data_IF_417769044349
#
_entry.id   IF_417769044349
#
_cell.length_a   1.000
_cell.length_b   1.000
_cell.length_c   1.000
_cell.angle_alpha   90.00
_cell.angle_beta   90.00
_cell.angle_gamma   90.00
#
_symmetry.space_group_name_H-M   'P 1'
#
loop_
_entity.id
_entity.type
_entity.pdbx_description
1 polymer ?
#
# COMPACT_ATOMS: atom_id res chain seq x y z
N UNK A 1 3.55 8.19 23.52
CA UNK A 1 2.39 9.53 23.21
C UNK A 1 2.15 9.02 22.01
N UNK A 2 1.40 8.83 21.07
CA UNK A 2 0.70 9.11 19.97
C UNK A 2 0.52 10.91 19.47
N UNK A 3 1.22 11.08 18.41
CA UNK A 3 0.53 12.66 18.38
C UNK A 3 -0.73 12.12 17.71
N UNK A 4 -1.56 12.88 18.66
CA UNK A 4 -2.64 13.21 18.13
C UNK A 4 -3.10 13.90 16.36
N UNK A 5 -3.29 13.33 15.86
CA UNK A 5 -3.83 13.80 14.34
C UNK A 5 -4.96 14.81 14.04
N UNK A 6 -4.58 16.18 14.39
CA UNK A 6 -5.87 17.19 14.18
C UNK A 6 -6.76 16.93 13.36
N UNK A 7 -6.72 15.94 11.95
CA UNK A 7 -7.68 15.34 11.37
C UNK A 7 -8.50 14.54 11.85
N UNK A 8 -8.22 13.42 12.75
CA UNK A 8 -8.77 12.74 14.05
C UNK A 8 -10.21 13.20 14.84
N UNK A 9 -9.28 14.37 15.38
CA UNK A 9 -10.44 14.95 16.28
C UNK A 9 -11.62 15.70 15.51
N UNK A 10 -11.38 16.23 14.48
CA UNK A 10 -12.15 17.10 13.47
C UNK A 10 -13.25 15.73 12.35
N UNK A 11 -12.92 15.08 12.52
CA UNK A 11 -13.80 13.77 12.41
C UNK A 11 -14.58 13.29 13.15
N UNK A 12 -13.94 13.21 14.31
CA UNK A 12 -14.79 12.92 15.49
C UNK A 12 -16.10 13.84 15.83
N UNK A 13 -15.77 15.23 16.15
CA UNK A 13 -16.59 16.16 15.98
C UNK A 13 -17.57 16.60 14.39
N UNK A 14 -17.53 15.78 13.80
CA UNK A 14 -18.44 15.46 12.61
C UNK A 14 -18.17 17.10 11.51
N UNK A 15 -17.07 17.86 11.43
CA UNK A 15 -16.50 18.22 10.78
C UNK A 15 -16.78 18.17 9.05
N UNK A 16 -17.89 18.59 8.14
CA UNK A 16 -18.08 18.60 6.91
C UNK A 16 -17.06 18.20 5.78
N UNK A 17 -16.19 18.87 6.03
CA UNK A 17 -15.00 18.76 5.07
C UNK A 17 -14.21 17.67 5.61
N UNK A 18 -13.98 17.18 6.83
CA UNK A 18 -12.82 16.36 6.97
C UNK A 18 -12.73 14.97 6.20
N UNK A 19 -13.94 14.45 5.94
CA UNK A 19 -13.80 13.30 4.70
C UNK A 19 -13.43 13.71 3.59
N UNK A 20 -13.67 14.51 2.98
CA UNK A 20 -12.56 14.94 2.09
C UNK A 20 -11.30 15.06 2.13
N UNK A 21 -11.06 15.65 3.23
CA UNK A 21 -9.42 15.90 3.43
C UNK A 21 -9.01 14.72 4.05
N UNK A 22 -9.61 13.76 4.44
CA UNK A 22 -8.93 12.70 4.21
C UNK A 22 -8.43 11.78 3.50
N UNK A 23 -9.30 11.57 2.78
CA UNK A 23 -9.44 10.92 0.70
C UNK A 23 -8.26 11.56 0.23
N UNK A 24 -8.07 13.00 0.15
CA UNK A 24 -7.19 14.27 -0.78
C UNK A 24 -6.15 13.80 0.23
N UNK A 25 -5.56 13.59 1.46
CA UNK A 25 -4.24 13.18 2.34
C UNK A 25 -3.31 12.03 1.70
N UNK A 26 -4.41 11.00 1.90
CA UNK A 26 -4.30 9.22 2.07
C UNK A 26 -4.17 8.61 0.59
N UNK A 27 -5.07 9.28 -0.52
CA UNK A 27 -6.00 8.20 -1.59
C UNK A 27 -4.21 7.98 -2.61
N UNK A 28 -3.45 9.08 -2.52
CA UNK A 28 -2.11 8.56 -3.42
C UNK A 28 -1.44 7.54 -2.89
N UNK A 29 -1.02 7.18 -1.31
CA UNK A 29 -0.50 6.52 -0.65
C UNK A 29 -0.93 4.95 -0.75
N UNK A 30 -2.36 4.94 -0.65
CA UNK A 30 -3.27 3.94 -0.56
C UNK A 30 -3.29 3.19 -1.97
N UNK A 31 -3.28 4.00 -2.93
CA UNK A 31 -3.15 3.48 -4.05
C UNK A 31 -1.87 3.41 -4.19
N UNK A 32 -0.48 3.68 -4.39
CA UNK A 32 0.94 3.13 -4.21
C UNK A 32 0.69 1.49 -3.68
N UNK A 33 0.08 1.62 -2.21
CA UNK A 33 0.53 0.31 -1.65
C UNK A 33 -0.45 -0.68 -2.15
N UNK A 34 -1.89 -0.37 -2.80
CA UNK A 34 -2.41 -1.16 -3.17
C UNK A 34 -1.55 -1.62 -4.79
N UNK A 35 -1.26 -0.68 -5.48
CA UNK A 35 -1.23 -1.45 -6.62
C UNK A 35 0.58 -2.20 -6.36
N UNK A 36 1.04 -2.06 -5.62
CA UNK A 36 2.60 -2.57 -5.06
C UNK A 36 2.40 -3.80 -4.74
N UNK A 37 0.98 -4.32 -3.68
CA UNK A 37 0.32 -5.51 -3.59
C UNK A 37 -0.44 -6.26 -4.81
N UNK A 38 -1.82 -5.68 -5.61
CA UNK A 38 -2.14 -6.52 -6.62
C UNK A 38 -1.45 -6.70 -7.91
N UNK A 39 -0.60 -5.25 -8.18
CA UNK A 39 0.06 -5.43 -9.58
C UNK A 39 -1.05 -5.05 -10.37
N UNK A 40 -2.28 -4.38 -10.55
CA UNK A 40 -3.18 -4.77 -11.33
C UNK A 40 -4.02 -2.78 -11.17
N UNK A 41 -3.66 -2.10 -12.00
CA UNK A 41 -4.19 -0.54 -11.84
C UNK A 41 -5.58 -0.52 -11.72
N UNK A 42 -6.63 -1.03 -12.34
CA UNK A 42 -7.82 -1.58 -11.95
C UNK A 42 -8.24 -1.78 -10.77
N UNK A 43 -7.53 -2.67 -10.49
CA UNK A 43 -8.13 -3.16 -9.29
C UNK A 43 -7.34 -2.47 -8.16
N UNK A 44 -6.37 -2.00 -8.40
CA UNK A 44 -6.01 -0.93 -7.14
C UNK A 44 -6.77 0.34 -7.07
N UNK A 45 -7.74 1.08 -7.85
CA UNK A 45 -8.18 1.74 -8.18
C UNK A 45 -9.75 1.28 -7.04
N UNK A 46 -10.08 0.42 -7.28
CA UNK A 46 -11.07 -0.58 -6.74
C UNK A 46 -11.27 -0.71 -5.34
N UNK A 47 -9.91 -1.03 -4.99
CA UNK A 47 -9.34 -1.32 -3.53
C UNK A 47 -9.13 0.01 -2.66
N UNK A 48 -8.68 1.25 -3.32
CA UNK A 48 -8.94 2.13 -2.36
C UNK A 48 -10.01 2.72 -2.25
N UNK A 49 -11.22 2.84 -3.28
CA UNK A 49 -12.36 2.93 -3.02
C UNK A 49 -12.83 2.38 -2.23
N UNK A 50 -13.12 1.16 -2.05
CA UNK A 50 -13.52 0.19 -1.25
C UNK A 50 -12.76 0.22 0.28
N UNK A 51 -11.81 0.74 -0.16
CA UNK A 51 -10.93 1.42 1.86
C UNK A 51 -11.49 2.79 1.89
N UNK A 52 -12.15 3.08 1.59
CA UNK A 52 -12.65 4.64 2.04
C UNK A 52 -14.32 4.73 2.37
N UNK A 53 -14.89 3.52 1.44
CA UNK A 53 -16.17 3.62 1.83
C UNK A 53 -15.96 2.25 3.53
N UNK A 54 -14.92 1.14 3.27
CA UNK A 54 -15.45 0.94 4.90
C UNK A 54 -14.70 1.99 5.75
N UNK A 55 -13.93 2.46 5.22
CA UNK A 55 -13.41 3.46 6.37
C UNK A 55 -14.59 4.35 7.14
N UNK A 56 -15.46 5.20 6.03
CA UNK A 56 -16.24 6.16 6.52
C UNK A 56 -17.46 5.05 7.13
N UNK A 57 -18.01 3.70 6.19
CA UNK A 57 -19.02 2.92 7.51
C UNK A 57 -18.53 2.47 8.89
N UNK A 58 -17.13 2.45 8.70
CA UNK A 58 -16.38 1.99 10.68
C UNK A 58 -16.60 3.67 10.92
N UNK A 59 -16.26 4.91 10.62
CA UNK A 59 -16.06 6.09 11.77
C UNK A 59 -17.89 6.37 11.65
N UNK A 60 -18.17 6.29 11.09
CA UNK A 60 -19.63 6.12 11.39
C UNK A 60 -20.37 5.61 12.86
N UNK A 61 -19.76 4.26 12.81
CA UNK A 61 -20.24 3.08 14.16
C UNK A 61 -18.80 3.65 15.63
N UNK A 62 -18.26 4.06 15.13
CA UNK A 62 -17.00 4.44 16.61
C UNK A 62 -17.49 5.33 17.31
N UNK A 63 -17.74 5.30 18.75
CA UNK A 63 -17.79 6.73 19.54
C UNK A 63 -16.36 7.60 19.46
N UNK A 64 -17.12 8.63 19.33
CA UNK A 64 -16.15 10.23 19.11
C UNK A 64 -14.48 9.88 19.92
N UNK A 65 -14.44 9.23 21.39
CA UNK A 65 -13.32 8.90 21.87
C UNK A 65 -12.35 8.60 20.98
N UNK A 66 -13.01 7.56 20.41
CA UNK A 66 -12.27 6.43 19.86
C UNK A 66 -12.11 6.74 18.49
N UNK A 67 -12.54 7.37 17.80
CA UNK A 67 -11.89 8.23 16.32
C UNK A 67 -11.00 8.99 16.63
N UNK A 68 -10.85 9.95 17.71
CA UNK A 68 -10.05 11.16 18.20
C UNK A 68 -8.62 10.35 18.55
N UNK A 69 -8.48 9.24 18.96
CA UNK A 69 -7.25 8.92 19.28
C UNK A 69 -7.31 7.26 18.28
N UNK A 70 -7.29 7.26 17.12
CA UNK A 70 -7.23 6.38 16.15
C UNK A 70 -5.87 6.95 15.26
N UNK A 71 -5.33 5.90 15.28
CA UNK A 71 -4.07 6.50 14.31
C UNK A 71 -4.54 6.37 12.74
N UNK A 72 -4.73 7.40 12.21
CA UNK A 72 -5.47 7.31 10.67
C UNK A 72 -4.84 6.99 9.75
N UNK A 73 -3.34 6.57 9.40
CA UNK A 73 -2.64 6.35 8.79
C UNK A 73 -2.57 4.77 8.67
N UNK A 74 -2.47 4.14 9.95
CA UNK A 74 -1.72 2.85 9.54
C UNK A 74 -3.43 1.78 9.91
N UNK A 75 -4.19 2.74 10.58
CA UNK A 75 -5.74 2.02 10.31
C UNK A 75 -6.36 2.04 8.63
N UNK A 76 -5.88 3.09 8.10
CA UNK A 76 -6.30 3.18 6.41
C UNK A 76 -5.42 1.80 5.93
N UNK A 77 -4.12 1.70 5.99
CA UNK A 77 -3.72 0.62 5.56
C UNK A 77 -4.08 -0.67 6.02
N UNK A 78 -4.39 -0.95 7.19
CA UNK A 78 -5.31 -1.90 7.73
C UNK A 78 -6.25 -2.57 7.15
N UNK A 79 -7.43 -1.26 6.66
CA UNK A 79 -8.36 -1.28 5.80
C UNK A 79 -8.19 -2.29 4.56
N UNK A 80 -7.03 -1.09 3.59
CA UNK A 80 -6.87 -1.58 2.79
C UNK A 80 -6.14 -2.88 2.33
N UNK A 81 -5.48 -3.62 3.07
CA UNK A 81 -4.69 -5.20 3.45
C UNK A 81 -5.21 -5.94 3.40
N UNK A 82 -6.81 -5.38 4.46
CA UNK A 82 -8.12 -6.47 4.36
C UNK A 82 -8.58 -6.53 2.97
N UNK A 83 -9.15 -5.58 2.58
CA UNK A 83 -9.40 -5.29 1.19
C UNK A 83 -8.58 -6.08 -0.39
N UNK A 84 -7.56 -6.34 0.11
CA UNK A 84 -6.27 -6.31 -0.85
C UNK A 84 -6.20 -8.18 -0.21
N UNK A 85 -6.43 -8.69 0.90
CA UNK A 85 -6.68 -10.37 1.03
C UNK A 85 -7.73 -10.44 0.91
N UNK A 86 -8.80 -9.94 0.79
CA UNK A 86 -10.00 -10.40 -0.07
C UNK A 86 -10.12 -10.68 -1.83
N UNK A 87 -9.56 -9.76 -1.98
CA UNK A 87 -9.03 -9.83 -3.73
C UNK A 87 -8.41 -10.75 -3.76
N UNK A 88 -6.77 -10.92 -3.27
CA UNK A 88 -5.96 -12.47 -3.53
C UNK A 88 -7.06 -13.65 -3.20
N UNK A 89 -7.95 -13.31 -2.34
CA UNK A 89 -8.52 -14.64 -2.01
C UNK A 89 -9.96 -15.42 -3.43
N UNK A 90 -10.54 -14.26 -3.98
CA UNK A 90 -11.10 -14.22 -4.60
C UNK A 90 -10.63 -15.00 -6.34
N UNK A 91 -9.79 -14.01 -6.26
CA UNK A 91 -8.55 -14.35 -7.69
C UNK A 91 -8.13 -15.83 -7.43
N UNK A 92 -7.54 -16.41 -6.04
CA UNK A 92 -7.32 -18.11 -6.02
C UNK A 92 -8.68 -18.98 -6.44
N UNK A 93 -9.73 -17.91 -6.14
CA UNK A 93 -11.11 -19.11 -6.44
C UNK A 93 -11.49 -19.11 -7.64
N UNK A 94 -11.15 -18.33 -8.44
CA UNK A 94 -11.49 -18.11 -9.69
C UNK A 94 -10.89 -18.70 -10.88
N UNK A 95 -9.21 -18.49 -10.32
CA UNK A 95 -8.21 -19.18 -11.51
C UNK A 95 -7.75 -20.27 -11.30
N UNK A 96 -7.46 -21.40 -11.88
CA UNK A 96 -6.52 -22.70 -11.58
C UNK A 96 -5.45 -22.21 -12.97
N UNK A 97 -4.86 -21.36 -12.36
CA UNK A 97 -3.19 -20.97 -13.14
C UNK A 97 -3.46 -20.23 -14.09
N UNK A 98 -3.56 -18.88 -14.46
CA UNK A 98 -3.64 -18.23 -15.83
C UNK A 98 -2.92 -17.25 -15.40
N UNK A 99 -1.75 -16.56 -16.15
CA UNK A 99 -1.10 -15.33 -15.51
C UNK A 99 -1.75 -14.34 -16.54
N UNK A 100 -2.11 -13.12 -15.59
CA UNK A 100 -3.01 -12.11 -15.62
C UNK A 100 -2.34 -11.32 -16.61
N UNK A 101 -2.47 -10.97 -17.46
CA UNK A 101 -1.86 -9.66 -18.59
C UNK A 101 -2.08 -8.03 -17.86
N UNK A 102 -0.67 -7.44 -18.00
CA UNK A 102 -0.76 -6.18 -17.40
C UNK A 102 -1.30 -5.14 -18.07
N UNK A 103 -2.96 -4.59 -17.94
CA UNK A 103 -3.18 -3.72 -18.29
C UNK A 103 -2.78 -2.08 -17.49
N UNK A 104 -1.97 -1.29 -18.43
CA UNK A 104 -1.08 -0.13 -17.89
C UNK A 104 -2.26 0.62 -18.40
N UNK A 105 -3.30 1.41 -17.46
CA UNK A 105 -3.33 2.43 -18.00
C UNK A 105 -2.83 3.55 -16.96
N UNK A 106 -2.76 4.52 -18.18
CA UNK A 106 -1.63 5.75 -18.07
C UNK A 106 -2.45 7.14 -17.28
N UNK A 107 -3.27 7.14 -16.87
CA UNK A 107 -4.07 8.40 -16.59
C UNK A 107 -3.94 8.94 -15.34
N UNK A 108 -3.30 8.55 -14.34
CA UNK A 108 -3.53 9.04 -12.91
C UNK A 108 -2.18 8.79 -12.41
N UNK A 109 -0.67 9.44 -13.15
CA UNK A 109 0.67 9.76 -12.79
C UNK A 109 0.84 11.21 -12.90
N UNK A 110 0.38 12.24 -12.29
CA UNK A 110 0.76 13.72 -11.62
C UNK A 110 1.67 13.61 -10.39
N UNK A 111 2.92 13.54 -9.78
CA UNK A 111 3.89 13.48 -9.08
C UNK A 111 4.09 15.08 -8.65
N UNK A 112 3.81 15.81 -7.49
CA UNK A 112 4.38 16.85 -7.42
C UNK A 112 5.70 16.79 -6.99
N UNK A 113 6.35 16.75 -8.20
CA UNK A 113 7.88 17.33 -7.55
C UNK A 113 9.28 16.48 -8.56
N UNK A 114 9.70 17.32 -9.29
CA UNK A 114 11.58 16.94 -9.97
C UNK A 114 11.39 15.90 -9.60
N UNK A 115 11.24 14.27 -10.27
CA UNK A 115 12.20 13.91 -11.37
C UNK A 115 11.49 13.66 -12.59
N UNK A 116 12.54 13.57 -13.67
CA UNK A 116 11.65 13.49 -14.69
C UNK A 116 10.91 12.33 -15.08
N UNK A 117 9.26 12.76 -15.63
CA UNK A 117 8.42 11.35 -15.13
C UNK A 117 8.50 10.26 -16.17
N UNK A 118 9.49 10.08 -17.19
CA UNK A 118 9.89 9.05 -17.95
C UNK A 118 10.89 8.35 -16.93
N UNK A 119 11.51 8.34 -16.22
CA UNK A 119 12.72 7.80 -15.33
C UNK A 119 12.07 7.29 -14.10
N UNK A 120 11.22 8.14 -13.57
CA UNK A 120 10.38 7.74 -12.34
C UNK A 120 9.41 6.54 -12.85
N UNK A 121 8.66 6.61 -13.72
CA UNK A 121 7.72 5.59 -14.75
C UNK A 121 8.43 4.58 -14.42
N UNK A 122 9.20 4.28 -14.87
CA UNK A 122 10.35 3.10 -15.24
C UNK A 122 11.14 2.03 -14.13
N UNK A 123 11.40 3.16 -13.17
CA UNK A 123 12.10 3.18 -11.76
C UNK A 123 10.73 2.28 -10.67
N UNK A 124 9.86 3.27 -11.53
CA UNK A 124 8.17 2.47 -10.27
C UNK A 124 7.70 0.89 -11.15
N UNK A 125 8.16 0.80 -12.01
CA UNK A 125 7.67 -0.86 -13.11
C UNK A 125 8.61 -1.44 -12.31
N UNK A 126 9.66 -1.13 -12.29
CA UNK A 126 10.41 -2.38 -12.13
C UNK A 126 10.62 -2.79 -10.76
N UNK A 127 10.33 -1.63 -9.76
CA UNK A 127 10.29 -1.76 -8.35
C UNK A 127 8.73 -2.70 -8.08
N UNK A 128 7.79 -2.21 -8.85
CA UNK A 128 5.92 -3.63 -8.86
C UNK A 128 7.04 -4.90 -9.34
N UNK A 129 7.57 -5.10 -10.14
CA UNK A 129 7.96 -6.35 -10.80
C UNK A 129 9.03 -6.96 -9.69
N UNK A 130 9.55 -6.57 -9.56
CA UNK A 130 10.58 -6.85 -8.62
C UNK A 130 9.74 -7.44 -7.11
N UNK A 131 8.96 -6.21 -6.31
CA UNK A 131 8.15 -6.71 -5.20
C UNK A 131 7.06 -7.99 -5.88
N UNK A 132 6.89 -8.47 -7.08
CA UNK A 132 6.23 -9.28 -7.81
C UNK A 132 6.69 -10.86 -7.27
N UNK A 133 7.68 -10.91 -7.23
CA UNK A 133 8.84 -11.89 -7.32
C UNK A 133 8.78 -12.46 -5.32
N UNK A 134 8.31 -11.59 -4.77
CA UNK A 134 8.10 -11.60 -3.02
C UNK A 134 7.03 -12.44 -3.10
N UNK A 135 7.26 -13.30 -1.58
CA UNK A 135 5.56 -13.91 -0.99
C UNK A 135 4.82 -13.17 -0.86
N UNK A 136 3.56 -12.54 -0.66
CA UNK A 136 2.55 -11.88 -0.51
C UNK A 136 2.77 -11.58 1.00
N UNK A 137 3.56 -12.24 1.88
CA UNK A 137 3.81 -11.30 3.70
C UNK A 137 4.96 -10.80 3.72
N UNK A 138 6.12 -10.90 2.36
CA UNK A 138 7.28 -10.15 2.21
C UNK A 138 7.01 -9.06 2.05
N UNK A 139 6.27 -8.99 0.47
CA UNK A 139 5.85 -7.96 0.13
C UNK A 139 5.19 -6.54 0.43
N UNK A 140 3.89 -7.22 1.50
CA UNK A 140 3.21 -6.67 2.29
C UNK A 140 4.27 -5.73 3.39
N UNK A 141 5.04 -6.72 4.19
CA UNK A 141 6.38 -5.71 4.95
C UNK A 141 7.08 -4.64 4.25
N UNK A 142 7.33 -5.25 3.16
CA UNK A 142 8.61 -4.58 2.18
C UNK A 142 7.93 -3.07 1.75
N UNK A 143 6.67 -3.31 0.99
CA UNK A 143 5.88 -2.51 1.25
C UNK A 143 5.64 -1.33 1.89
N UNK A 144 5.09 -1.47 2.38
CA UNK A 144 5.16 -0.88 4.27
C UNK A 144 6.16 -0.10 4.94
N UNK A 145 7.24 -0.25 4.59
CA UNK A 145 8.78 -0.06 5.12
C UNK A 145 9.05 0.96 4.00
N UNK A 146 9.19 0.78 3.11
CA UNK A 146 10.17 1.18 1.82
C UNK A 146 9.39 1.74 0.75
N UNK A 147 7.99 1.56 0.61
CA UNK A 147 7.37 2.66 -0.11
C UNK A 147 6.11 3.66 0.48
N UNK A 148 6.24 3.52 1.80
CA UNK A 148 5.18 4.15 2.34
C UNK A 148 5.81 4.65 3.54
N UNK A 149 7.63 4.19 3.85
CA UNK A 149 8.41 4.91 5.10
C UNK A 149 7.60 4.19 6.63
N UNK A 150 7.14 3.43 7.03
CA UNK A 150 6.05 3.00 8.40
C UNK A 150 7.15 2.70 9.30
N UNK A 151 7.61 3.05 10.10
CA UNK A 151 7.82 2.25 11.41
C UNK A 151 7.31 1.13 11.73
N UNK A 152 8.68 0.26 11.92
CA UNK A 152 8.20 -1.16 12.61
C UNK A 152 6.84 -1.22 13.39
N UNK A 153 6.91 -0.36 14.46
CA UNK A 153 5.64 -0.58 15.12
C UNK A 153 3.87 -0.36 14.28
N UNK A 154 4.28 0.60 13.69
CA UNK A 154 2.83 0.72 12.69
C UNK A 154 3.11 -0.51 11.78
N UNK A 155 3.86 -0.92 11.07
CA UNK A 155 3.64 -2.29 10.47
C UNK A 155 2.90 -3.17 11.51
N UNK A 156 3.98 -3.74 12.53
CA UNK A 156 2.96 -4.54 13.16
C UNK A 156 1.34 -4.41 13.49
N UNK A 157 0.80 -3.00 14.10
CA UNK A 157 -0.38 -2.65 13.92
C UNK A 157 -1.08 -2.85 12.69
N UNK A 158 -0.69 -2.31 11.52
CA UNK A 158 -1.53 -2.34 10.30
C UNK A 158 -1.53 -3.97 9.92
N UNK A 159 -0.39 -4.76 9.99
CA UNK A 159 -0.98 -6.69 9.55
C UNK A 159 -1.13 -7.26 10.81
N UNK A 160 -1.10 -6.92 12.34
CA UNK A 160 -1.31 -7.72 13.23
C UNK A 160 -0.23 -8.67 13.39
N UNK A 161 0.96 -8.56 12.89
CA UNK A 161 1.79 -9.44 13.13
C UNK A 161 2.95 -9.09 14.02
N UNK A 162 3.47 -9.94 15.20
CA UNK A 162 4.76 -9.60 15.82
C UNK A 162 5.59 -8.32 15.09
N UNK A 163 6.18 -7.67 15.63
CA UNK A 163 7.28 -6.63 15.15
C UNK A 163 8.84 -7.89 15.14
N UNK A 164 8.98 -8.33 15.40
CA UNK A 164 10.13 -9.08 15.06
C UNK A 164 9.91 -9.67 13.61
N UNK A 165 8.48 -10.41 13.44
CA UNK A 165 8.27 -11.34 12.15
C UNK A 165 8.29 -10.26 11.47
N UNK A 166 7.75 -8.97 11.78
CA UNK A 166 7.96 -7.39 10.61
C UNK A 166 9.13 -7.70 9.98
N UNK A 167 10.25 -7.22 11.19
CA UNK A 167 11.65 -7.24 10.75
C UNK A 167 12.32 -8.20 9.95
N UNK A 168 11.99 -9.44 10.63
CA UNK A 168 12.56 -10.69 9.49
C UNK A 168 12.08 -10.48 8.14
N UNK A 169 10.63 -10.03 8.02
CA UNK A 169 9.97 -10.62 6.67
C UNK A 169 10.31 -9.19 5.46
N UNK A 170 10.52 -7.87 5.92
CA UNK A 170 11.30 -7.25 5.44
C UNK A 170 13.01 -7.52 4.99
N UNK A 171 13.87 -7.97 5.76
CA UNK A 171 15.05 -8.53 5.98
C UNK A 171 15.31 -9.66 4.80
N UNK A 172 14.21 -10.75 4.81
CA UNK A 172 13.91 -12.01 4.15
C UNK A 172 13.84 -11.21 2.63
N UNK A 173 12.67 -10.10 2.21
CA UNK A 173 12.30 -9.58 1.17
C UNK A 173 13.76 -8.74 0.47
N UNK A 174 14.09 -8.44 1.26
CA UNK A 174 15.61 -7.17 0.36
C UNK A 174 16.38 -8.10 0.14
N UNK A 175 16.90 -9.08 1.03
CA UNK A 175 17.71 -10.05 0.65
C UNK A 175 17.29 -10.81 -0.95
N UNK A 176 16.30 -11.24 -0.61
CA UNK A 176 15.64 -11.85 -1.98
C UNK A 176 15.39 -10.63 -3.48
N UNK A 177 15.41 -9.63 -2.76
CA UNK A 177 14.87 -8.91 -4.32
C UNK A 177 16.98 -8.53 -4.50
N UNK A 178 17.72 -8.47 -3.74
CA UNK A 178 19.27 -8.22 -3.63
C UNK A 178 19.75 -9.05 -4.66
N UNK A 179 19.55 -10.72 -4.51
CA UNK A 179 19.64 -11.87 -5.24
C UNK A 179 19.49 -11.60 -6.68
N UNK A 180 18.09 -11.40 -6.73
CA UNK A 180 17.58 -11.37 -8.43
C UNK A 180 17.81 -10.52 -9.26
N UNK A 181 18.39 -9.34 -8.45
CA UNK A 181 19.09 -8.29 -9.16
C UNK A 181 20.61 -8.51 -9.35
N UNK A 182 21.67 -9.03 -8.46
CA UNK A 182 22.71 -9.69 -8.78
C UNK A 182 22.41 -10.95 -10.00
N UNK A 183 21.49 -11.72 -10.19
CA UNK A 183 21.12 -12.78 -11.14
C UNK A 183 21.42 -12.17 -12.42
N UNK A 184 20.36 -10.85 -12.29
CA UNK A 184 19.89 -10.10 -13.54
C UNK A 184 21.84 -9.75 -14.48
N UNK A 185 21.84 -10.60 -16.12
CA UNK A 185 22.95 -10.34 -16.65
C UNK A 185 22.89 -8.73 -16.89
N UNK A 186 24.56 -8.63 -16.59
CA UNK A 186 24.90 -6.79 -17.21
C UNK A 186 24.40 -7.15 -18.56
N UNK A 187 23.66 -6.39 -18.44
CA UNK A 187 23.13 -6.07 -20.25
C UNK A 187 23.69 -4.70 -20.57
N UNK A 188 25.31 -4.65 -20.73
CA UNK A 188 26.26 -3.83 -20.60
C UNK A 188 27.47 -4.44 -21.63
N UNK A 189 26.58 -5.25 -22.74
CA UNK A 189 27.57 -5.84 -23.79
C UNK A 189 27.59 -4.44 -24.89
N UNK A 190 29.12 -4.19 -25.21
CA UNK A 190 29.39 -3.68 -26.32
C UNK A 190 28.89 -3.58 -27.53
N UNK A 191 28.97 -2.00 -27.71
CA UNK A 191 29.28 -1.49 -29.14
C UNK A 191 29.45 -0.04 -29.27
#
# INVERSE_FOLDING_TARGET
MGSLDPLAWRLADGDPDAPRELVERHHIELYRYARALLRDAPAAEDAVQETFERAFVALGKYPEERIETLSLRPWLYRITLNVVRNAWRQRRREVPMAETPERTDERFWTVPGSVSGADYKEAWMDALEALGRLSERQRVAVALRYLEDLPYAEIAETTGWPENTCKTLVRRGIGRLGALLSDAPDGKGDR
#
